data_IF_701149031378
#
_entry.id   IF_701149031378
#
_cell.length_a   1.000
_cell.length_b   1.000
_cell.length_c   1.000
_cell.angle_alpha   90.00
_cell.angle_beta   90.00
_cell.angle_gamma   90.00
#
_symmetry.space_group_name_H-M   'P 1'
#
loop_
_entity.id
_entity.type
_entity.pdbx_description
1 polymer ?
#
# COMPACT_ATOMS: atom_id res chain seq x y z
N UNK A 1 -8.86 48.02 18.26
CA UNK A 1 -9.21 46.93 17.72
C UNK A 1 -8.70 46.46 16.11
N UNK A 2 -7.44 45.87 16.36
CA UNK A 2 -6.93 45.41 15.00
C UNK A 2 -7.87 44.23 14.94
N UNK A 3 -8.35 43.95 14.12
CA UNK A 3 -8.84 42.84 13.39
C UNK A 3 -7.66 41.54 12.99
N UNK A 4 -7.21 40.97 13.52
CA UNK A 4 -5.90 39.66 12.64
C UNK A 4 -6.65 38.92 12.10
N UNK A 5 -6.15 39.20 10.68
CA UNK A 5 -6.81 38.39 9.66
C UNK A 5 -6.02 37.05 9.60
N UNK A 6 -7.24 36.06 10.16
CA UNK A 6 -6.61 34.57 9.94
C UNK A 6 -6.33 34.11 8.50
N UNK A 7 -4.77 34.23 8.57
CA UNK A 7 -3.86 33.63 7.34
C UNK A 7 -4.70 32.24 7.07
N UNK A 8 -5.31 31.87 6.24
CA UNK A 8 -6.14 30.58 5.50
C UNK A 8 -4.70 29.79 5.18
N UNK A 9 -4.43 28.90 6.01
CA UNK A 9 -2.96 28.15 5.81
C UNK A 9 -3.35 27.11 4.23
N UNK A 10 -2.81 27.88 3.57
CA UNK A 10 -2.89 27.14 2.01
C UNK A 10 -2.11 25.20 2.58
N UNK A 11 -3.21 24.74 2.32
CA UNK A 11 -2.64 22.90 2.40
C UNK A 11 -2.20 22.79 1.51
N UNK A 12 -1.07 21.95 2.12
CA UNK A 12 1.02 21.86 1.37
C UNK A 12 0.23 21.13 0.29
N UNK A 13 0.82 20.91 -0.85
CA UNK A 13 0.70 20.99 -2.24
C UNK A 13 1.18 18.82 -2.71
N UNK A 14 1.11 18.69 -1.15
CA UNK A 14 2.54 17.09 -1.15
C UNK A 14 1.51 16.15 0.17
N UNK A 15 0.60 16.41 0.94
CA UNK A 15 -0.04 15.80 1.74
C UNK A 15 -1.37 14.40 1.38
N UNK A 16 -2.20 13.87 1.77
CA UNK A 16 -3.20 13.01 2.05
C UNK A 16 -4.08 13.95 1.95
N UNK A 17 -4.81 13.96 0.97
CA UNK A 17 -5.49 15.21 0.54
C UNK A 17 -7.08 14.52 1.24
N UNK A 18 -6.81 13.31 1.74
CA UNK A 18 -8.10 13.20 2.85
C UNK A 18 -7.91 13.58 4.33
N UNK A 19 -8.81 13.97 4.62
CA UNK A 19 -9.01 14.59 6.11
C UNK A 19 -9.30 13.90 7.10
N UNK A 20 -9.75 13.07 8.09
CA UNK A 20 -9.96 12.03 9.21
C UNK A 20 -10.05 10.96 8.21
N UNK A 21 -8.46 10.23 7.39
CA UNK A 21 -8.39 9.20 7.10
C UNK A 21 -8.72 7.61 7.41
N UNK A 22 -8.78 7.99 8.91
CA UNK A 22 -8.51 6.77 9.79
C UNK A 22 -10.02 6.82 10.70
N UNK A 23 -10.72 7.32 10.72
CA UNK A 23 -11.80 7.94 11.36
C UNK A 23 -11.61 7.83 12.69
N UNK A 24 -10.63 8.33 13.26
CA UNK A 24 -10.29 8.86 14.38
C UNK A 24 -11.43 9.81 15.14
N UNK A 25 -11.90 10.75 14.13
CA UNK A 25 -12.75 11.89 14.52
C UNK A 25 -14.06 11.61 14.57
N UNK A 26 -14.49 10.22 14.29
CA UNK A 26 -15.61 9.79 13.63
C UNK A 26 -16.26 9.56 12.41
N UNK A 27 -17.28 10.37 11.86
CA UNK A 27 -17.80 10.59 10.67
C UNK A 27 -16.98 11.80 10.51
N UNK A 28 -16.35 12.53 11.50
CA UNK A 28 -16.03 14.56 10.94
C UNK A 28 -15.70 14.99 9.34
N UNK A 29 -16.24 15.35 8.87
CA UNK A 29 -15.87 16.17 7.70
C UNK A 29 -16.40 14.77 6.42
N UNK A 30 -17.14 13.64 6.67
CA UNK A 30 -17.70 12.62 5.52
C UNK A 30 -19.47 12.71 5.50
N UNK A 31 -19.72 12.64 4.63
CA UNK A 31 -20.81 12.39 3.76
C UNK A 31 -21.52 11.17 3.41
N UNK A 32 -22.78 10.48 4.17
CA UNK A 32 -23.08 9.32 4.17
C UNK A 32 -23.88 9.42 4.02
N UNK A 33 -24.71 7.92 3.27
CA UNK A 33 -26.24 7.50 3.48
C UNK A 33 -26.13 5.74 3.46
N UNK A 34 -27.25 5.70 4.39
CA UNK A 34 -27.28 4.09 4.91
C UNK A 34 -26.90 3.88 5.90
N UNK A 35 -26.97 2.61 6.49
CA UNK A 35 -26.69 2.08 7.39
C UNK A 35 -25.01 1.66 8.45
N UNK A 36 -24.79 2.73 8.76
CA UNK A 36 -22.92 2.87 8.99
C UNK A 36 -22.68 3.20 10.62
N UNK A 37 -21.79 2.50 10.71
CA UNK A 37 -21.49 2.33 12.23
C UNK A 37 -19.86 2.86 12.30
N UNK A 38 -18.99 2.38 13.62
CA UNK A 38 -17.95 3.19 13.68
C UNK A 38 -17.72 1.39 14.53
N UNK A 39 -16.70 1.06 14.28
CA UNK A 39 -15.46 -0.41 14.62
C UNK A 39 -15.14 0.02 15.40
N UNK A 40 -14.77 -0.57 16.65
CA UNK A 40 -13.60 -0.34 17.94
C UNK A 40 -12.70 -1.51 18.05
N UNK A 41 -13.28 -2.56 17.58
CA UNK A 41 -13.02 -4.07 18.02
C UNK A 41 -11.49 -4.30 17.28
N UNK A 42 -11.51 -4.51 16.01
CA UNK A 42 -10.31 -4.68 15.58
C UNK A 42 -9.96 -3.12 14.12
N UNK A 43 -9.90 -2.46 14.39
CA UNK A 43 -9.24 -1.30 13.07
C UNK A 43 -7.94 -1.50 12.63
N UNK A 44 -8.04 -1.28 11.74
CA UNK A 44 -6.62 -1.76 10.67
C UNK A 44 -5.37 -0.71 11.00
N UNK A 45 -5.87 0.04 12.01
CA UNK A 45 -4.69 0.93 12.79
C UNK A 45 -5.37 1.96 13.64
N UNK A 46 -4.96 2.05 14.61
CA UNK A 46 -5.55 3.50 15.56
C UNK A 46 -6.54 2.82 16.31
N UNK A 47 -8.26 2.88 16.79
CA UNK A 47 -8.41 2.92 17.25
C UNK A 47 -10.55 2.84 17.04
N UNK A 48 -10.30 2.75 16.15
CA UNK A 48 -11.45 2.87 14.98
C UNK A 48 -11.22 2.85 13.68
N UNK A 49 -12.10 1.89 13.16
CA UNK A 49 -12.57 2.20 11.65
C UNK A 49 -14.14 2.49 11.50
N UNK A 50 -14.38 2.59 9.94
CA UNK A 50 -15.53 3.27 9.31
C UNK A 50 -16.76 1.58 9.70
N UNK A 51 -17.34 1.18 9.91
CA UNK A 51 -18.71 -0.22 9.64
C UNK A 51 -19.06 0.33 8.35
N UNK A 52 -19.56 -0.81 7.17
CA UNK A 52 -20.77 -0.57 6.40
C UNK A 52 -21.52 -1.89 6.66
N UNK A 53 -22.97 -1.60 7.04
CA UNK A 53 -23.15 -2.88 7.96
C UNK A 53 -24.26 -3.49 6.62
N UNK A 54 -24.74 -4.42 6.43
CA UNK A 54 -25.77 -5.10 6.17
C UNK A 54 -26.52 -4.27 4.42
N UNK A 55 -27.21 -3.32 4.94
CA UNK A 55 -28.02 -2.62 4.01
C UNK A 55 -27.01 -1.99 3.09
N UNK A 56 -27.38 -1.35 1.61
CA UNK A 56 -26.96 -0.84 0.76
C UNK A 56 -26.44 0.25 1.94
N UNK A 57 -25.20 0.82 1.49
CA UNK A 57 -24.84 2.09 1.96
C UNK A 57 -23.49 2.70 1.56
N UNK A 58 -23.17 4.32 1.84
CA UNK A 58 -22.33 4.78 0.91
C UNK A 58 -21.66 5.92 1.66
N UNK A 59 -20.09 5.98 1.57
CA UNK A 59 -19.70 7.04 1.98
C UNK A 59 -18.91 7.62 1.43
N UNK A 60 -18.92 9.08 1.15
CA UNK A 60 -17.66 9.69 -0.09
C UNK A 60 -17.12 11.02 0.95
N UNK A 61 -15.73 11.73 0.18
CA UNK A 61 -15.22 12.96 0.66
C UNK A 61 -15.10 13.60 -0.71
N UNK A 62 -15.79 14.97 -0.98
CA UNK A 62 -15.00 16.06 -2.08
C UNK A 62 -14.15 16.56 -1.40
N UNK A 63 -12.89 16.28 -1.91
CA UNK A 63 -11.60 16.59 -2.11
C UNK A 63 -10.83 17.51 -2.86
N UNK A 64 -10.55 19.16 -2.52
CA UNK A 64 -10.12 20.35 -3.61
C UNK A 64 -8.87 19.64 -4.25
N UNK A 65 -8.76 19.81 -5.12
CA UNK A 65 -7.90 19.55 -6.09
C UNK A 65 -6.54 20.97 -6.37
N UNK A 66 -6.85 22.00 -5.63
CA UNK A 66 -6.31 23.28 -5.88
C UNK A 66 -4.72 22.78 -4.97
N UNK A 67 -3.80 23.29 -6.25
CA UNK A 67 -2.59 23.06 -6.01
C UNK A 67 -1.77 22.03 -6.62
N UNK A 68 -2.65 20.58 -6.66
CA UNK A 68 -2.44 19.14 -7.26
C UNK A 68 -3.26 18.79 -8.61
N UNK A 69 -3.93 20.36 -8.96
CA UNK A 69 -4.28 20.23 -10.52
C UNK A 69 -3.41 19.13 -11.93
N UNK A 70 -4.15 18.42 -12.41
CA UNK A 70 -3.57 17.42 -13.79
C UNK A 70 -2.58 16.49 -12.89
N UNK A 71 -2.15 16.59 -11.71
CA UNK A 71 -1.40 15.05 -11.39
C UNK A 71 -2.64 13.69 -10.83
N UNK A 72 -2.43 12.83 -11.61
CA UNK A 72 -2.86 11.29 -10.55
C UNK A 72 -2.42 11.27 -9.90
N UNK A 73 -3.36 10.84 -8.92
CA UNK A 73 -3.48 10.89 -7.45
C UNK A 73 -3.28 8.80 -6.95
N UNK A 74 -2.50 8.32 -5.89
CA UNK A 74 -2.30 7.45 -5.38
C UNK A 74 -3.40 6.98 -4.96
N UNK A 75 -4.28 6.11 -4.11
CA UNK A 75 -5.05 5.95 -3.63
C UNK A 75 -4.72 4.67 -3.46
N UNK A 76 -4.96 4.98 -1.83
CA UNK A 76 -4.70 3.30 -1.03
C UNK A 76 -5.80 3.52 0.17
N UNK A 77 -6.13 2.14 0.36
CA UNK A 77 -7.31 1.94 1.73
C UNK A 77 -6.98 0.64 2.42
N UNK A 78 -7.53 0.56 3.40
CA UNK A 78 -7.26 -0.95 4.10
C UNK A 78 -9.10 -1.83 4.40
N UNK A 79 -9.04 -2.63 3.80
CA UNK A 79 -10.60 -3.61 4.38
C UNK A 79 -10.50 -4.21 5.26
N UNK A 80 -11.71 -4.62 6.14
CA UNK A 80 -11.79 -5.50 6.34
C UNK A 80 -13.04 -6.26 7.07
N UNK A 81 -13.03 -7.19 6.30
CA UNK A 81 -14.68 -7.79 5.67
C UNK A 81 -14.78 -9.18 6.97
N UNK A 82 -16.30 -9.38 6.76
CA UNK A 82 -17.36 -9.98 7.09
C UNK A 82 -17.22 -11.60 6.15
N UNK A 83 -17.13 -12.33 6.63
CA UNK A 83 -17.44 -14.09 6.10
C UNK A 83 -18.83 -13.66 5.24
N UNK A 84 -19.78 -13.26 5.23
CA UNK A 84 -20.97 -12.80 4.81
C UNK A 84 -20.92 -11.63 3.25
N UNK A 85 -19.36 -10.83 3.60
CA UNK A 85 -19.36 -9.26 2.55
C UNK A 85 -20.19 -9.35 1.32
N UNK A 86 -20.84 -8.40 1.33
CA UNK A 86 -21.49 -7.60 -0.25
C UNK A 86 -20.35 -7.02 -1.11
N UNK A 87 -21.07 -6.96 -1.79
CA UNK A 87 -19.77 -6.21 -3.09
C UNK A 87 -19.61 -4.65 -2.49
N UNK A 88 -18.52 -4.34 -2.91
CA UNK A 88 -18.10 -2.98 -3.11
C UNK A 88 -17.64 -2.38 -3.91
N UNK A 89 -17.70 -1.42 -4.05
CA UNK A 89 -17.88 -0.26 -5.69
C UNK A 89 -16.68 1.02 -4.31
N UNK A 90 -15.56 1.00 -5.06
CA UNK A 90 -14.66 2.38 -4.77
C UNK A 90 -14.56 3.10 -6.04
N UNK A 91 -14.62 3.97 -5.72
CA UNK A 91 -14.58 5.24 -7.31
C UNK A 91 -14.27 6.83 -6.49
N UNK A 92 -13.20 7.30 -7.70
CA UNK A 92 -12.69 8.61 -7.39
C UNK A 92 -13.00 9.37 -8.57
N UNK A 93 -14.47 10.07 -8.74
CA UNK A 93 -14.98 10.53 -9.49
C UNK A 93 -14.41 12.36 -9.70
N UNK A 94 -14.00 12.61 -11.00
CA UNK A 94 -13.62 13.88 -10.82
C UNK A 94 -14.70 15.19 -10.86
N UNK A 95 -14.84 16.25 -10.56
CA UNK A 95 -15.99 17.26 -10.22
C UNK A 95 -15.32 18.47 -10.50
N UNK A 96 -16.22 19.60 -11.22
CA UNK A 96 -15.80 20.95 -11.45
C UNK A 96 -16.08 21.43 -10.43
N UNK A 97 -16.12 22.77 -10.40
CA UNK A 97 -16.17 24.11 -9.27
C UNK A 97 -16.81 24.41 -8.74
N UNK A 98 -18.31 23.68 -9.34
CA UNK A 98 -20.36 23.48 -8.77
C UNK A 98 -20.40 21.94 -8.47
N UNK A 99 -19.44 21.08 -8.10
CA UNK A 99 -19.38 20.03 -7.48
C UNK A 99 -19.99 18.96 -8.56
N UNK A 100 -20.14 19.13 -9.78
CA UNK A 100 -20.90 18.37 -10.96
C UNK A 100 -20.01 17.42 -11.29
N UNK A 101 -20.28 16.46 -11.50
CA UNK A 101 -19.68 15.12 -11.94
C UNK A 101 -18.79 15.40 -13.56
N UNK A 102 -17.96 15.27 -13.97
CA UNK A 102 -17.03 15.37 -15.13
C UNK A 102 -16.39 14.66 -15.38
N UNK A 103 -16.13 13.25 -14.87
CA UNK A 103 -15.56 12.23 -15.40
C UNK A 103 -15.20 11.36 -14.17
N UNK A 104 -15.09 10.19 -14.84
CA UNK A 104 -14.41 8.87 -13.75
C UNK A 104 -12.88 8.91 -14.04
N UNK A 105 -12.45 9.06 -12.46
CA UNK A 105 -10.66 9.08 -12.39
C UNK A 105 -10.50 7.64 -11.98
N UNK A 106 -11.37 7.02 -11.55
CA UNK A 106 -10.80 5.45 -11.01
C UNK A 106 -12.29 5.06 -10.57
N UNK A 107 -12.62 3.29 -11.00
CA UNK A 107 -13.72 2.61 -10.38
C UNK A 107 -12.87 1.33 -10.17
N UNK A 108 -13.36 0.69 -9.23
CA UNK A 108 -13.01 -0.07 -8.63
C UNK A 108 -14.40 -1.23 -8.11
N UNK A 109 -14.59 -2.30 -8.63
CA UNK A 109 -15.46 -3.27 -8.14
C UNK A 109 -14.64 -4.44 -7.29
N UNK A 110 -14.83 -4.72 -6.05
CA UNK A 110 -14.51 -5.53 -5.63
C UNK A 110 -15.88 -6.47 -4.94
N UNK A 111 -15.51 -7.55 -5.39
CA UNK A 111 -16.77 -8.57 -5.41
C UNK A 111 -16.62 -8.73 -4.09
N UNK A 112 -18.03 -9.70 -3.46
CA UNK A 112 -18.13 -10.41 -2.54
C UNK A 112 -16.94 -11.68 -1.88
N UNK A 113 -16.95 -12.39 -3.16
CA UNK A 113 -15.84 -13.65 -3.24
C UNK A 113 -14.75 -13.45 -3.06
N UNK A 114 -14.19 -12.29 -3.30
CA UNK A 114 -12.86 -11.80 -2.63
C UNK A 114 -12.61 -11.32 -1.21
N UNK A 115 -13.70 -10.95 -0.57
CA UNK A 115 -13.91 -10.41 0.84
C UNK A 115 -14.17 -11.53 1.86
N UNK A 116 -14.97 -12.73 1.27
CA UNK A 116 -15.16 -13.82 2.06
C UNK A 116 -14.17 -14.77 1.14
N UNK A 117 -13.33 -15.34 2.57
CA UNK A 117 -12.38 -16.22 2.97
C UNK A 117 -12.87 -17.38 3.97
N UNK A 118 -12.10 -18.41 4.25
CA UNK A 118 -12.24 -19.09 5.50
C UNK A 118 -11.78 -18.52 6.68
N UNK A 119 -11.61 -17.36 6.84
CA UNK A 119 -11.22 -16.00 7.68
C UNK A 119 -11.66 -14.63 7.12
N UNK A 120 -12.14 -13.59 7.66
CA UNK A 120 -12.13 -12.33 7.41
C UNK A 120 -11.10 -11.71 7.02
N UNK A 121 -11.23 -11.30 5.32
CA UNK A 121 -10.43 -10.60 4.97
C UNK A 121 -9.75 -9.36 4.96
N UNK A 122 -8.66 -9.04 5.29
CA UNK A 122 -7.81 -8.20 5.66
C UNK A 122 -7.07 -7.50 4.87
N UNK A 123 -7.41 -6.46 4.19
CA UNK A 123 -6.30 -6.01 3.18
C UNK A 123 -5.98 -4.80 2.47
N UNK A 124 -5.18 -4.77 2.10
CA UNK A 124 -4.40 -3.17 1.49
C UNK A 124 -4.31 -2.72 -0.03
N UNK A 125 -4.84 -2.18 -0.39
CA UNK A 125 -5.44 -1.93 -1.93
C UNK A 125 -4.43 -0.83 -2.05
N UNK A 126 -4.31 -0.57 -3.42
CA UNK A 126 -3.34 0.14 -3.94
C UNK A 126 -3.89 0.57 -5.17
N UNK A 127 -3.86 2.01 -5.74
CA UNK A 127 -4.59 2.27 -7.08
C UNK A 127 -3.77 3.50 -7.59
N UNK A 128 -3.91 3.76 -8.93
CA UNK A 128 -3.60 5.04 -9.60
C UNK A 128 -4.46 5.52 -10.25
N UNK A 129 -5.10 6.81 -9.84
CA UNK A 129 -6.13 7.74 -11.10
C UNK A 129 -5.83 7.39 -12.35
N UNK A 130 -6.55 7.97 -13.53
CA UNK A 130 -6.11 8.81 -13.98
C UNK A 130 -6.49 10.63 -13.88
N UNK A 131 -5.25 10.92 -14.82
CA UNK A 131 -5.15 12.34 -14.35
C UNK A 131 -6.60 13.13 -14.47
N UNK A 132 -6.48 13.82 -13.62
CA UNK A 132 -7.77 14.63 -13.65
C UNK A 132 -8.12 15.41 -14.81
N UNK A 133 -8.81 15.48 -15.36
CA UNK A 133 -9.27 16.30 -16.35
C UNK A 133 -9.16 18.65 -16.53
N UNK A 134 -8.88 18.85 -16.98
CA UNK A 134 -8.06 20.20 -16.82
C UNK A 134 -9.29 21.25 -16.25
N UNK A 135 -10.95 20.58 -16.00
CA UNK A 135 -12.17 21.84 -15.44
C UNK A 135 -11.82 21.28 -14.19
N UNK A 136 -11.41 20.06 -13.79
CA UNK A 136 -11.55 19.44 -12.60
C UNK A 136 -10.84 20.13 -11.29
N UNK A 137 -12.20 20.73 -10.29
CA UNK A 137 -11.68 21.10 -9.20
C UNK A 137 -11.39 20.40 -7.86
N UNK A 138 -12.49 19.37 -7.81
CA UNK A 138 -12.16 18.52 -6.83
C UNK A 138 -12.29 16.89 -7.34
N UNK A 139 -11.90 16.14 -6.05
CA UNK A 139 -12.09 14.52 -6.43
C UNK A 139 -13.31 14.18 -5.59
N UNK A 140 -14.13 13.51 -5.65
CA UNK A 140 -15.08 12.49 -4.77
C UNK A 140 -14.18 11.15 -4.91
N UNK A 141 -13.93 10.88 -3.80
CA UNK A 141 -13.63 9.23 -3.26
C UNK A 141 -14.82 8.90 -2.83
N UNK A 142 -15.59 7.79 -3.23
CA UNK A 142 -16.65 7.23 -2.67
C UNK A 142 -16.38 5.76 -2.39
N UNK A 143 -17.54 5.23 -1.24
CA UNK A 143 -17.47 3.56 -1.33
C UNK A 143 -18.92 3.46 -0.91
N UNK A 144 -19.19 2.33 -1.93
CA UNK A 144 -20.56 2.10 -1.71
C UNK A 144 -20.56 0.41 -1.88
N UNK A 145 -21.36 0.43 -0.73
CA UNK A 145 -21.32 -1.22 -0.58
C UNK A 145 -22.64 -1.40 -0.65
N UNK A 146 -22.91 -2.64 -1.85
CA UNK A 146 -24.16 -3.58 -1.85
C UNK A 146 -25.15 -3.60 -0.46
N UNK A 147 -26.37 -4.89 -0.66
CA UNK A 147 -26.98 -5.24 0.18
C UNK A 147 -26.39 -6.55 0.35
N UNK A 148 -26.34 -7.05 1.53
CA UNK A 148 -25.69 -7.79 1.68
C UNK A 148 -26.53 -8.79 2.96
N UNK A 149 -26.17 -9.96 2.97
CA UNK A 149 -27.51 -10.23 4.59
C UNK A 149 -27.40 -9.82 5.92
N UNK A 150 -27.80 -10.28 7.14
CA UNK A 150 -27.81 -9.99 7.96
C UNK A 150 -26.59 -9.57 9.30
N UNK A 151 -25.56 -10.75 8.90
CA UNK A 151 -23.69 -10.39 9.62
C UNK A 151 -23.47 -9.70 8.07
N UNK A 152 -23.26 -9.14 7.14
CA UNK A 152 -22.84 -8.88 5.74
C UNK A 152 -22.24 -7.17 6.21
N UNK A 153 -20.79 -7.04 6.76
CA UNK A 153 -20.29 -6.06 7.02
C UNK A 153 -18.75 -5.48 6.08
N UNK A 154 -18.69 -4.47 6.00
CA UNK A 154 -16.98 -3.98 5.30
C UNK A 154 -17.20 -3.05 6.33
N UNK A 155 -15.58 -2.79 6.73
CA UNK A 155 -14.80 -2.00 7.54
C UNK A 155 -13.79 -1.12 6.66
N UNK A 156 -13.75 -0.44 6.79
CA UNK A 156 -12.66 0.44 5.76
C UNK A 156 -12.39 1.54 6.67
N UNK A 157 -10.52 1.94 6.27
CA UNK A 157 -10.00 2.49 7.21
C UNK A 157 -8.31 3.01 6.62
N UNK A 158 -7.40 3.57 7.11
CA UNK A 158 -6.24 4.51 6.58
C UNK A 158 -6.63 4.44 4.83
N UNK A 159 -7.01 5.68 4.99
CA UNK A 159 -7.33 5.71 3.45
C UNK A 159 -6.43 7.04 3.10
N UNK A 160 -5.73 6.78 2.01
CA UNK A 160 -4.90 7.47 0.96
C UNK A 160 -5.40 8.06 -0.07
N UNK A 161 -5.31 9.64 -0.23
CA UNK A 161 -5.30 9.78 -1.87
C UNK A 161 -4.27 11.20 -1.97
N UNK A 162 -3.58 10.98 -2.60
CA UNK A 162 -2.02 11.71 -2.62
C UNK A 162 -1.55 11.48 -4.35
N UNK A 163 -1.05 13.46 -4.28
CA UNK A 163 -0.56 13.07 -5.92
C UNK A 163 0.61 12.41 -6.10
N UNK A 164 0.58 12.09 -7.39
CA UNK A 164 1.53 10.87 -7.80
C UNK A 164 2.57 11.71 -9.17
N UNK A 165 3.33 11.18 -9.79
CA UNK A 165 4.10 12.09 -10.67
C UNK A 165 3.74 11.33 -12.34
N UNK A 166 2.79 10.04 -12.35
CA UNK A 166 2.65 9.53 -13.75
C UNK A 166 1.19 8.74 -13.17
N UNK A 167 0.65 8.42 -14.01
CA UNK A 167 -0.81 7.46 -13.95
C UNK A 167 0.06 6.03 -14.13
N UNK A 168 -0.88 5.16 -13.86
CA UNK A 168 -0.23 3.83 -14.18
C UNK A 168 0.80 3.61 -15.39
N UNK A 169 1.32 3.24 -15.83
CA UNK A 169 2.23 3.00 -16.64
C UNK A 169 2.19 1.59 -17.32
N UNK A 170 1.82 0.71 -16.14
CA UNK A 170 1.28 -0.73 -16.96
C UNK A 170 0.04 -0.97 -17.77
N UNK A 171 -0.14 -1.38 -18.93
CA UNK A 171 -1.01 -1.63 -19.47
C UNK A 171 -1.90 -3.31 -19.31
N UNK A 172 -3.13 -2.94 -18.92
CA UNK A 172 -4.18 -4.12 -18.93
C UNK A 172 -3.55 -4.67 -17.05
N UNK A 173 -3.46 -4.01 -16.23
CA UNK A 173 -2.84 -4.18 -14.88
C UNK A 173 -3.39 -4.90 -14.26
N UNK A 174 -4.61 -5.04 -14.62
CA UNK A 174 -5.79 -5.88 -13.91
C UNK A 174 -6.54 -7.08 -14.45
N UNK A 175 -5.67 -7.19 -15.63
CA UNK A 175 -6.23 -8.38 -16.35
C UNK A 175 -7.56 -8.55 -16.99
N UNK A 176 -8.39 -7.61 -17.01
CA UNK A 176 -9.95 -7.81 -17.80
C UNK A 176 -9.86 -7.84 -18.94
N UNK A 177 -8.85 -7.19 -19.76
CA UNK A 177 -8.57 -7.77 -21.48
C UNK A 177 -7.61 -9.27 -21.15
N UNK A 178 -7.30 -9.70 -20.74
CA UNK A 178 -6.77 -11.27 -20.41
C UNK A 178 -5.82 -10.51 -20.14
N UNK A 179 -4.63 -11.42 -20.77
CA UNK A 179 -2.84 -11.63 -20.97
C UNK A 179 -2.62 -10.51 -22.09
N UNK A 180 -3.66 -9.34 -22.70
CA UNK A 180 -3.15 -8.27 -23.54
C UNK A 180 -2.30 -7.84 -23.21
N UNK A 181 -1.52 -7.31 -23.87
CA UNK A 181 0.08 -6.58 -23.64
C UNK A 181 0.91 -7.01 -22.76
N UNK A 182 0.70 -8.32 -22.25
CA UNK A 182 1.93 -9.41 -21.58
C UNK A 182 2.07 -10.04 -22.43
N UNK A 183 2.90 -10.53 -21.87
CA UNK A 183 4.32 -11.90 -22.64
C UNK A 183 4.30 -12.83 -21.17
N UNK A 184 3.50 -14.09 -21.64
CA UNK A 184 3.36 -14.65 -20.78
C UNK A 184 4.07 -16.17 -21.10
N UNK A 185 4.46 -16.91 -20.58
CA UNK A 185 4.96 -18.66 -20.37
C UNK A 185 4.05 -19.08 -18.84
N UNK A 186 3.47 -20.16 -18.92
CA UNK A 186 3.29 -21.07 -18.33
C UNK A 186 2.15 -19.87 -17.16
N UNK A 187 1.49 -18.98 -17.78
CA UNK A 187 0.38 -18.14 -17.25
C UNK A 187 -0.68 -18.46 -18.00
N UNK A 188 -1.75 -18.16 -17.74
CA UNK A 188 -3.52 -18.07 -18.25
C UNK A 188 -3.81 -16.77 -17.69
N UNK A 189 -4.86 -16.07 -18.60
CA UNK A 189 -5.62 -15.52 -18.19
C UNK A 189 -6.86 -16.23 -17.60
N UNK A 190 -7.48 -15.55 -16.24
CA UNK A 190 -8.35 -16.45 -15.36
C UNK A 190 -9.40 -15.15 -14.72
N UNK A 191 -10.64 -15.85 -14.54
CA UNK A 191 -11.75 -14.62 -14.16
C UNK A 191 -12.24 -14.95 -12.75
N UNK A 192 -12.17 -16.10 -12.06
CA UNK A 192 -12.83 -16.53 -10.89
C UNK A 192 -11.53 -15.92 -9.73
N UNK A 193 -13.03 -14.86 -8.66
CA UNK A 193 -11.76 -14.91 -7.49
C UNK A 193 -11.14 -13.61 -7.96
N UNK A 194 -10.58 -12.08 -8.53
CA UNK A 194 -9.82 -11.52 -8.74
C UNK A 194 -9.76 -10.53 -7.70
N UNK A 195 -9.00 -10.08 -7.03
CA UNK A 195 -8.85 -8.82 -6.42
C UNK A 195 -9.34 -7.72 -6.47
N UNK A 196 -9.50 -7.12 -7.70
CA UNK A 196 -10.36 -6.10 -8.00
C UNK A 196 -10.66 -6.15 -9.51
N UNK A 197 -11.81 -6.13 -10.09
CA UNK A 197 -12.80 -6.05 -11.08
C UNK A 197 -13.20 -7.75 -11.74
N UNK A 198 -12.71 -7.73 -12.78
CA UNK A 198 -12.79 -9.11 -13.45
C UNK A 198 -11.77 -10.29 -13.94
N UNK A 199 -10.95 -9.90 -14.13
CA UNK A 199 -9.90 -10.39 -14.16
C UNK A 199 -8.47 -10.90 -13.70
N UNK A 200 -7.55 -11.33 -13.57
CA UNK A 200 -6.12 -11.57 -12.82
C UNK A 200 -5.17 -12.88 -13.97
N UNK A 201 -3.99 -12.64 -14.09
CA UNK A 201 -3.44 -13.89 -13.98
C UNK A 201 -2.67 -14.71 -13.32
N UNK A 202 -3.21 -15.81 -13.75
CA UNK A 202 -3.28 -17.71 -13.47
C UNK A 202 -1.79 -18.04 -13.88
N UNK A 203 -0.89 -18.12 -13.14
CA UNK A 203 0.51 -18.91 -13.09
C UNK A 203 0.07 -20.56 -12.88
N UNK A 204 0.44 -21.81 -13.81
CA UNK A 204 0.38 -23.26 -13.87
C UNK A 204 1.37 -23.63 -13.62
N UNK A 205 2.02 -23.18 -13.70
CA UNK A 205 4.04 -23.55 -13.02
C UNK A 205 4.72 -23.18 -13.35
N UNK A 206 6.32 -23.14 -13.38
CA UNK A 206 7.52 -22.49 -13.31
C UNK A 206 7.39 -21.33 -14.60
N UNK A 207 7.05 -20.47 -14.37
CA UNK A 207 6.71 -19.46 -15.52
C UNK A 207 7.11 -18.09 -15.74
N UNK A 208 6.80 -16.95 -16.87
CA UNK A 208 7.22 -15.77 -16.75
C UNK A 208 5.93 -15.19 -17.13
N UNK A 209 5.65 -13.96 -16.57
CA UNK A 209 4.60 -12.73 -16.79
C UNK A 209 5.43 -11.65 -16.93
N UNK A 210 5.57 -10.91 -17.50
CA UNK A 210 6.28 -9.85 -18.09
C UNK A 210 5.70 -8.65 -19.15
N UNK A 211 5.57 -7.26 -18.61
CA UNK A 211 5.22 -6.56 -19.49
C UNK A 211 6.76 -4.99 -19.73
N UNK A 212 7.08 -5.04 -20.86
CA UNK A 212 8.00 -3.55 -21.17
C UNK A 212 7.04 -2.63 -21.14
N UNK A 213 7.55 -1.67 -20.37
CA UNK A 213 6.83 -0.74 -20.21
C UNK A 213 7.73 0.74 -20.79
N UNK A 214 7.36 1.68 -21.42
CA UNK A 214 8.04 2.82 -21.95
C UNK A 214 8.37 3.98 -21.11
N UNK A 215 9.17 4.05 -20.79
CA UNK A 215 9.98 5.26 -20.06
C UNK A 215 10.68 6.51 -20.48
N UNK A 216 10.52 6.27 -22.19
CA UNK A 216 11.96 7.19 -22.05
C UNK A 216 10.95 8.48 -22.50
N UNK A 217 9.99 8.85 -22.17
CA UNK A 217 9.04 10.27 -22.03
C UNK A 217 9.04 10.67 -20.75
N UNK A 218 9.46 9.67 -19.58
CA UNK A 218 9.64 10.20 -18.45
C UNK A 218 11.11 10.84 -18.32
N UNK A 219 11.15 12.18 -17.10
CA UNK A 219 12.69 12.58 -16.76
C UNK A 219 13.25 11.36 -16.58
N UNK A 220 15.43 11.63 -17.02
CA UNK A 220 16.37 10.56 -16.74
C UNK A 220 15.93 10.89 -14.77
N UNK A 221 17.04 9.56 -14.64
CA UNK A 221 16.90 9.20 -12.95
C UNK A 221 15.67 9.50 -12.58
N UNK A 222 14.43 8.99 -12.70
CA UNK A 222 13.18 8.84 -12.08
C UNK A 222 13.25 7.12 -11.37
N UNK A 223 12.68 7.74 -10.26
CA UNK A 223 12.22 6.02 -9.64
C UNK A 223 10.97 5.53 -9.54
N UNK A 224 10.57 4.50 -9.49
CA UNK A 224 8.72 4.25 -9.76
C UNK A 224 8.62 3.15 -8.71
N UNK A 225 6.96 3.70 -8.30
CA UNK A 225 6.48 2.63 -7.38
C UNK A 225 6.19 1.73 -8.26
N UNK A 226 6.31 0.79 -7.55
CA UNK A 226 5.53 -0.69 -7.99
C UNK A 226 4.44 -1.24 -6.76
N UNK A 227 3.56 -1.66 -6.99
CA UNK A 227 2.41 -2.38 -6.46
C UNK A 227 1.76 -3.90 -7.45
N UNK A 228 1.73 -4.83 -6.55
CA UNK A 228 0.91 -5.71 -7.45
C UNK A 228 0.05 -6.67 -6.02
N UNK A 229 -0.37 -7.47 -6.65
CA UNK A 229 -1.35 -8.43 -5.55
C UNK A 229 -0.91 -9.73 -5.59
N UNK A 230 -0.63 -10.80 -4.73
CA UNK A 230 -0.37 -12.17 -4.98
C UNK A 230 -1.47 -12.79 -4.44
N UNK A 231 -2.01 -13.76 -4.72
CA UNK A 231 -2.33 -14.99 -3.87
C UNK A 231 -2.03 -16.53 -4.64
N UNK A 232 -2.13 -17.51 -3.22
CA UNK A 232 -1.53 -19.19 -3.96
C UNK A 232 -3.20 -19.70 -3.18
N UNK A 233 -3.30 -20.38 -4.02
CA UNK A 233 -4.70 -21.11 -3.54
C UNK A 233 -4.66 -22.69 -2.93
N UNK A 234 -3.52 -23.29 -3.79
CA UNK A 234 -2.81 -24.77 -3.31
C UNK A 234 -2.13 -24.71 -2.61
N UNK A 235 -1.62 -25.91 -1.98
CA UNK A 235 -0.84 -26.15 -0.70
C UNK A 235 0.62 -25.65 -1.45
N UNK A 236 0.98 -25.77 -2.78
CA UNK A 236 2.15 -25.96 -3.20
C UNK A 236 3.28 -24.96 -2.83
N UNK A 237 4.28 -25.22 -2.20
CA UNK A 237 5.05 -24.07 -2.17
C UNK A 237 5.66 -23.44 -3.37
N UNK A 238 5.62 -22.15 -3.48
CA UNK A 238 6.05 -21.36 -4.79
C UNK A 238 6.79 -19.72 -4.05
N UNK A 239 8.34 -19.89 -4.94
CA UNK A 239 8.88 -19.02 -4.67
C UNK A 239 8.42 -18.21 -6.00
N UNK A 240 8.28 -16.62 -6.05
CA UNK A 240 8.24 -15.74 -6.45
C UNK A 240 9.41 -14.99 -6.84
N UNK A 241 10.28 -13.94 -7.99
CA UNK A 241 11.35 -13.08 -8.11
C UNK A 241 10.59 -12.14 -8.97
N UNK A 242 9.82 -10.72 -8.31
CA UNK A 242 9.42 -9.66 -9.27
C UNK A 242 10.30 -9.26 -9.51
N UNK A 243 10.76 -8.79 -10.47
CA UNK A 243 11.82 -7.79 -11.04
C UNK A 243 11.32 -6.56 -12.14
N UNK A 244 12.15 -5.34 -11.54
CA UNK A 244 11.88 -4.31 -12.77
C UNK A 244 13.57 -4.00 -13.35
N UNK A 245 13.58 -3.90 -14.75
CA UNK A 245 14.82 -4.13 -15.31
C UNK A 245 14.92 -3.06 -16.12
N UNK A 246 15.63 -2.07 -16.43
CA UNK A 246 16.24 -1.25 -17.10
C UNK A 246 16.60 -1.95 -18.21
N UNK A 247 15.94 -0.83 -19.64
CA UNK A 247 16.35 -1.68 -20.76
C UNK A 247 16.25 0.20 -21.71
N UNK A 248 17.88 -0.42 -22.58
CA UNK A 248 18.20 0.42 -23.86
C UNK A 248 17.20 0.66 -24.89
N UNK A 249 16.82 1.49 -25.84
CA UNK A 249 16.20 1.61 -26.81
C UNK A 249 16.30 0.06 -27.49
N UNK A 250 17.33 -0.43 -27.67
CA UNK A 250 17.14 -1.89 -28.55
C UNK A 250 17.04 -2.90 -27.79
N UNK A 251 15.82 -2.90 -26.53
CA UNK A 251 15.79 -3.47 -25.47
C UNK A 251 16.43 -4.89 -24.88
N UNK A 252 17.93 -4.05 -24.99
CA UNK A 252 18.94 -4.70 -24.13
C UNK A 252 18.72 -4.43 -22.44
N UNK A 253 19.28 -5.17 -21.82
CA UNK A 253 19.14 -5.05 -20.18
C UNK A 253 20.15 -4.48 -19.69
N UNK A 254 20.12 -2.75 -19.58
CA UNK A 254 21.43 -2.18 -19.00
C UNK A 254 21.80 -2.19 -17.52
N UNK A 255 20.69 -2.25 -16.80
CA UNK A 255 20.89 -2.04 -15.19
C UNK A 255 19.36 -3.21 -14.67
N UNK A 256 19.55 -3.21 -13.47
CA UNK A 256 18.40 -3.55 -12.25
C UNK A 256 17.70 -2.67 -11.85
N UNK A 257 16.37 -2.26 -11.79
CA UNK A 257 15.93 -1.15 -10.63
C UNK A 257 15.10 -2.08 -9.95
N UNK A 258 14.97 -2.78 -9.76
CA UNK A 258 14.32 -3.92 -8.48
C UNK A 258 14.59 -5.30 -8.49
N UNK A 259 14.75 -6.12 -7.47
CA UNK A 259 14.43 -7.64 -7.51
C UNK A 259 13.96 -8.12 -6.03
N UNK A 260 12.41 -8.28 -6.05
CA UNK A 260 12.47 -8.85 -5.09
C UNK A 260 11.78 -10.01 -5.22
N UNK A 261 11.83 -10.73 -3.85
CA UNK A 261 12.17 -11.70 -3.74
C UNK A 261 10.97 -12.01 -2.36
N UNK A 262 9.61 -13.28 -3.34
CA UNK A 262 8.40 -13.51 -2.30
C UNK A 262 8.83 -15.26 -2.22
N UNK A 263 9.07 -15.18 -0.81
CA UNK A 263 9.43 -16.68 -0.51
C UNK A 263 8.29 -17.77 -0.46
N UNK A 264 8.71 -19.25 -0.67
CA UNK A 264 7.67 -20.22 -0.67
C UNK A 264 6.54 -20.40 0.24
N UNK A 265 6.32 -19.88 1.20
CA UNK A 265 5.38 -20.10 2.10
C UNK A 265 4.90 -18.48 2.77
N UNK A 266 5.40 -17.11 2.48
CA UNK A 266 5.17 -16.24 1.96
C UNK A 266 3.27 -16.06 1.65
N UNK A 267 3.01 -17.06 1.24
CA UNK A 267 1.39 -16.85 0.91
C UNK A 267 0.81 -18.15 1.23
N UNK A 268 1.45 -19.24 1.13
CA UNK A 268 0.88 -20.47 2.06
C UNK A 268 -0.47 -19.95 3.12
N UNK A 269 -1.43 -20.66 3.39
CA UNK A 269 -2.31 -20.90 4.25
C UNK A 269 -3.15 -19.64 4.09
N UNK A 270 -3.09 -18.68 2.88
CA UNK A 270 -4.10 -17.59 2.66
C UNK A 270 -5.19 -17.59 1.72
N UNK A 271 -6.76 -17.70 1.96
CA UNK A 271 -7.62 -17.44 0.78
C UNK A 271 -7.56 -15.80 0.11
N UNK A 272 -7.13 -15.21 0.94
CA UNK A 272 -6.43 -13.69 0.03
C UNK A 272 -5.66 -13.34 -0.18
N UNK A 273 -5.43 -12.30 -1.01
CA UNK A 273 -4.14 -11.67 -1.68
C UNK A 273 -3.95 -11.51 -1.19
N UNK A 274 -2.05 -11.42 -0.85
CA UNK A 274 -0.97 -10.23 -0.13
C UNK A 274 -0.86 -9.31 -1.33
N UNK A 275 -0.99 -7.52 -0.66
CA UNK A 275 -0.30 -6.61 -1.72
C UNK A 275 1.04 -6.58 -1.56
N UNK A 276 1.74 -6.31 -2.43
CA UNK A 276 3.19 -5.45 -1.83
C UNK A 276 3.42 -4.30 -2.69
N UNK A 277 4.10 -3.60 -1.93
CA UNK A 277 4.67 -2.60 -2.27
C UNK A 277 5.88 -1.90 -2.59
N UNK A 278 7.05 -1.26 -3.22
CA UNK A 278 8.14 -1.37 -3.68
C UNK A 278 8.92 0.20 -4.07
N UNK A 279 9.69 0.11 -4.25
CA UNK A 279 10.33 1.43 -4.62
C UNK A 279 11.97 1.12 -5.64
N UNK A 280 11.68 1.80 -6.89
CA UNK A 280 12.66 0.98 -7.72
C UNK A 280 13.86 1.98 -7.26
N UNK A 281 15.28 1.30 -7.84
CA UNK A 281 16.43 2.24 -7.89
C UNK A 281 15.92 3.13 -8.74
N UNK A 282 16.77 4.77 -9.21
CA UNK A 282 16.44 5.82 -10.16
C UNK A 282 16.92 4.92 -11.63
N UNK A 283 16.02 5.08 -12.39
CA UNK A 283 16.72 4.33 -14.01
C UNK A 283 17.90 5.16 -14.56
N UNK A 284 18.93 4.21 -14.78
CA UNK A 284 20.12 4.40 -14.89
C UNK A 284 20.25 5.71 -16.58
N UNK A 285 21.23 6.15 -16.74
CA UNK A 285 21.24 6.94 -18.35
C UNK A 285 21.58 6.05 -19.26
N UNK A 286 20.06 6.40 -20.30
CA UNK A 286 19.71 6.06 -21.50
C UNK A 286 19.22 4.53 -21.44
N UNK A 287 18.35 4.32 -20.29
CA UNK A 287 17.15 3.72 -19.93
C UNK A 287 15.49 4.27 -20.68
N UNK A 288 15.03 3.47 -21.45
CA UNK A 288 14.12 3.89 -22.46
C UNK A 288 13.26 3.16 -22.16
N UNK A 289 13.13 1.98 -21.63
CA UNK A 289 12.05 0.90 -21.11
C UNK A 289 12.38 0.97 -19.85
N UNK A 290 11.21 0.07 -19.09
CA UNK A 290 11.00 -0.85 -18.11
C UNK A 290 10.58 -2.28 -18.17
N UNK A 291 10.85 -3.35 -17.72
CA UNK A 291 10.94 -4.53 -18.00
C UNK A 291 10.23 -4.71 -16.38
N UNK A 292 8.64 -5.02 -16.25
CA UNK A 292 8.54 -5.52 -14.89
C UNK A 292 8.36 -7.13 -15.28
N UNK A 293 8.37 -7.84 -14.17
CA UNK A 293 8.15 -9.66 -14.90
C UNK A 293 8.73 -9.76 -13.31
N UNK A 294 7.43 -11.45 -13.23
CA UNK A 294 7.31 -12.39 -12.28
C UNK A 294 7.18 -13.53 -13.07
N UNK A 295 8.51 -14.27 -12.39
CA UNK A 295 8.85 -15.34 -12.65
C UNK A 295 8.69 -16.52 -11.30
N UNK A 296 8.08 -17.35 -11.50
CA UNK A 296 7.38 -18.18 -10.66
C UNK A 296 8.47 -19.40 -10.87
N UNK A 297 8.78 -20.21 -9.27
CA UNK A 297 9.26 -21.48 -9.41
C UNK A 297 8.41 -21.95 -7.82
N UNK A 298 8.67 -23.15 -8.51
CA UNK A 298 7.76 -24.00 -7.51
C UNK A 298 7.59 -25.76 -7.81
N UNK A 299 7.63 -26.71 -6.69
CA UNK A 299 6.93 -28.10 -6.72
C UNK A 299 5.80 -28.37 -7.01
N UNK A 300 5.72 -28.97 -8.09
CA UNK A 300 4.27 -29.42 -9.19
C UNK A 300 3.51 -28.58 -9.52
N UNK A 301 2.40 -29.28 -9.29
CA UNK A 301 1.06 -27.78 -10.04
C UNK A 301 0.61 -26.45 -9.08
N UNK A 302 0.83 -25.53 -9.41
CA UNK A 302 0.23 -24.27 -8.10
C UNK A 302 -0.78 -23.71 -9.12
N UNK A 303 -1.13 -22.74 -8.56
CA UNK A 303 -2.59 -21.79 -8.78
C UNK A 303 -1.92 -20.57 -7.89
N UNK A 304 -1.01 -20.22 -8.58
CA UNK A 304 -0.37 -18.75 -8.36
C UNK A 304 -1.12 -17.47 -9.33
N UNK A 305 -1.30 -16.58 -8.30
CA UNK A 305 -2.06 -15.56 -9.17
C UNK A 305 -1.59 -14.15 -8.91
N UNK A 306 -1.66 -13.48 -10.02
CA UNK A 306 -1.17 -12.17 -10.26
C UNK A 306 -2.20 -11.17 -10.42
N UNK A 307 -2.13 -10.21 -9.78
CA UNK A 307 -3.45 -8.80 -10.11
C UNK A 307 -3.02 -7.70 -9.80
N UNK A 308 -3.31 -6.26 -10.07
CA UNK A 308 -3.23 -4.70 -10.18
C UNK A 308 -1.92 -4.61 -10.16
N UNK A 309 -1.56 -4.90 -11.42
CA UNK A 309 0.15 -4.56 -11.09
C UNK A 309 0.43 -2.78 -11.79
N UNK A 310 0.72 -2.03 -10.51
CA UNK A 310 1.03 -1.14 -10.44
C UNK A 310 2.66 -0.47 -10.94
N UNK A 311 2.57 0.37 -11.69
CA UNK A 311 3.99 1.22 -11.69
C UNK A 311 3.75 2.74 -12.24
N UNK A 312 4.34 3.52 -11.51
CA UNK A 312 4.20 4.78 -11.24
C UNK A 312 5.64 5.80 -11.18
N UNK A 313 6.03 6.79 -11.84
CA UNK A 313 7.29 7.50 -11.18
C UNK A 313 6.42 8.34 -10.24
N UNK A 314 7.21 8.37 -9.43
CA UNK A 314 7.49 9.09 -7.79
C UNK A 314 8.99 10.20 -8.05
N UNK A 315 9.30 10.94 -7.13
CA UNK A 315 10.39 11.77 -7.20
C UNK A 315 11.47 11.23 -6.48
N UNK A 316 11.43 10.09 -5.68
CA UNK A 316 12.89 9.61 -5.16
C UNK A 316 13.11 8.10 -5.03
N UNK A 317 13.93 7.20 -5.03
CA UNK A 317 14.07 5.97 -4.66
C UNK A 317 13.55 6.11 -2.95
N UNK A 318 13.60 4.60 -2.74
CA UNK A 318 13.57 4.39 -1.46
C UNK A 318 14.74 4.87 -0.92
N UNK A 319 14.44 5.62 0.61
CA UNK A 319 15.14 6.85 0.91
C UNK A 319 15.78 5.95 2.82
N UNK A 320 15.35 4.41 2.91
CA UNK A 320 15.56 3.57 3.66
C UNK A 320 16.51 2.85 3.45
N UNK A 321 17.71 2.76 3.66
CA UNK A 321 18.69 1.72 3.03
C UNK A 321 18.62 0.34 4.47
N UNK A 322 18.97 -0.58 3.86
CA UNK A 322 18.62 -2.25 4.45
C UNK A 322 16.97 -2.43 4.46
N UNK A 323 15.84 -2.23 3.55
CA UNK A 323 14.70 -1.53 3.99
C UNK A 323 14.03 -3.60 4.62
N UNK A 324 14.73 -4.13 3.88
CA UNK A 324 14.10 -5.90 4.26
C UNK A 324 15.12 -6.54 4.59
N UNK A 325 16.08 -6.09 5.74
CA UNK A 325 17.17 -6.69 6.10
C UNK A 325 17.05 -7.76 6.17
N UNK A 326 17.70 -8.01 4.73
CA UNK A 326 18.72 -8.89 4.35
C UNK A 326 20.15 -8.79 4.34
N UNK A 327 20.59 -7.89 4.93
CA UNK A 327 22.05 -7.28 5.34
C UNK A 327 21.58 -7.44 7.04
N UNK A 328 21.53 -8.27 8.07
CA UNK A 328 20.63 -7.93 9.10
C UNK A 328 20.30 -6.92 9.19
N UNK A 329 20.50 -6.04 10.48
CA UNK A 329 20.16 -4.86 11.18
C UNK A 329 21.11 -3.93 10.98
N UNK A 330 21.94 -4.03 9.75
CA UNK A 330 22.81 -2.94 9.48
C UNK A 330 21.87 -1.66 8.82
N UNK A 331 22.27 -0.46 9.07
CA UNK A 331 21.96 0.95 8.73
C UNK A 331 20.53 1.01 9.51
N UNK A 332 20.65 0.29 10.72
CA UNK A 332 19.32 0.42 11.63
C UNK A 332 20.33 0.99 13.33
N UNK A 333 19.30 1.45 13.95
CA UNK A 333 19.54 1.99 15.33
C UNK A 333 18.56 1.20 16.19
N UNK A 334 18.76 -0.05 17.20
CA UNK A 334 17.96 -1.11 17.63
C UNK A 334 17.80 -1.45 19.52
N UNK A 335 17.26 -1.32 19.89
CA UNK A 335 17.08 -2.01 20.54
C UNK A 335 16.37 -3.35 21.16
N UNK A 336 16.88 -4.56 21.99
CA UNK A 336 15.91 -5.87 21.67
C UNK A 336 15.01 -6.05 19.93
N UNK A 337 15.51 -5.81 19.34
CA UNK A 337 15.47 -5.83 18.04
C UNK A 337 16.42 -7.10 17.74
N UNK A 338 16.06 -8.35 17.01
CA UNK A 338 16.94 -9.30 16.29
C UNK A 338 16.27 -9.67 14.50
N UNK A 339 17.16 -10.27 13.90
CA UNK A 339 17.07 -10.12 12.66
C UNK A 339 16.70 -12.10 12.77
N UNK A 340 15.71 -12.29 12.17
CA UNK A 340 15.20 -14.08 11.93
C UNK A 340 14.98 -14.21 10.60
N UNK A 341 15.55 -15.79 9.85
CA UNK A 341 15.63 -15.86 8.89
C UNK A 341 14.31 -16.68 8.82
N UNK A 342 13.68 -16.78 7.73
CA UNK A 342 12.26 -17.49 7.72
C UNK A 342 11.58 -17.78 6.20
N UNK A 343 10.95 -18.66 5.82
CA UNK A 343 10.59 -18.71 4.53
C UNK A 343 9.06 -18.55 4.14
N UNK A 344 8.75 -17.77 5.30
CA UNK A 344 7.38 -16.89 5.32
C UNK A 344 7.53 -15.55 5.73
N UNK A 345 8.91 -14.75 5.17
CA UNK A 345 9.28 -13.77 5.11
C UNK A 345 8.27 -12.53 3.90
N UNK A 346 8.26 -11.55 4.42
CA UNK A 346 7.48 -10.82 3.35
C UNK A 346 7.94 -10.66 2.00
N UNK A 347 9.14 -10.53 2.25
CA UNK A 347 10.01 -10.47 1.11
C UNK A 347 11.12 -10.95 1.43
N UNK A 348 12.50 -11.65 0.77
CA UNK A 348 13.38 -12.39 1.13
C UNK A 348 13.79 -13.03 1.69
N UNK A 349 14.61 -13.58 2.86
CA UNK A 349 14.55 -14.62 3.69
C UNK A 349 14.67 -13.88 5.27
N UNK A 350 14.56 -12.74 5.48
CA UNK A 350 15.51 -12.36 6.46
C UNK A 350 13.98 -11.06 7.21
N UNK A 351 13.34 -11.31 8.48
CA UNK A 351 12.77 -10.55 9.39
C UNK A 351 13.04 -9.60 10.61
N UNK A 352 12.51 -8.11 10.74
CA UNK A 352 13.38 -7.50 11.66
C UNK A 352 12.43 -8.32 12.72
N UNK A 353 12.60 -9.16 14.41
CA UNK A 353 12.02 -9.65 14.94
C UNK A 353 11.65 -8.72 16.06
N UNK A 354 10.61 -8.16 16.82
CA UNK A 354 10.52 -7.50 18.04
C UNK A 354 9.93 -8.70 19.12
N UNK A 355 10.57 -8.33 20.29
CA UNK A 355 10.36 -10.08 20.82
C UNK A 355 9.10 -9.01 21.48
N UNK A 356 7.98 -9.90 22.73
CA UNK A 356 6.98 -9.45 23.33
C UNK A 356 7.33 -8.80 24.65
N UNK A 357 8.57 -8.69 25.22
CA UNK A 357 9.02 -7.14 26.03
C UNK A 357 9.05 -5.98 25.87
N UNK A 358 9.02 -5.83 24.29
CA UNK A 358 9.16 -4.33 24.10
C UNK A 358 10.59 -4.68 23.19
N UNK A 359 10.48 -3.64 22.27
CA UNK A 359 11.29 -3.42 21.45
C UNK A 359 11.67 -1.83 20.30
N UNK A 360 12.51 -1.31 19.99
CA UNK A 360 12.63 -0.47 18.81
C UNK A 360 13.49 -1.10 17.93
N UNK A 361 13.03 -0.13 16.85
CA UNK A 361 13.98 -0.52 15.39
C UNK A 361 13.95 1.32 14.82
N UNK A 362 14.93 1.98 14.50
CA UNK A 362 14.91 3.04 13.79
C UNK A 362 16.07 3.64 12.62
N UNK A 363 15.94 4.71 11.82
CA UNK A 363 16.94 4.77 11.21
C UNK A 363 16.58 6.49 10.83
N UNK A 364 17.75 6.86 10.76
CA UNK A 364 18.13 8.54 10.31
C UNK A 364 18.21 8.80 9.08
N UNK A 365 17.47 9.49 7.97
CA UNK A 365 17.33 9.71 6.90
C UNK A 365 17.44 10.79 6.41
N UNK A 366 19.01 11.05 6.22
CA UNK A 366 19.36 12.89 5.16
C UNK A 366 18.55 13.38 3.99
N UNK A 367 18.01 14.10 4.47
CA UNK A 367 16.67 15.18 3.51
C UNK A 367 17.32 15.86 2.80
N UNK A 368 16.96 15.94 1.59
CA UNK A 368 17.83 17.13 0.49
C UNK A 368 16.55 17.78 0.43
N UNK A 369 16.35 19.33 0.71
CA UNK A 369 15.43 20.59 0.30
C UNK A 369 14.02 19.87 1.39
N UNK A 370 14.13 19.08 2.09
CA UNK A 370 12.62 18.68 2.61
C UNK A 370 11.77 19.30 2.98
N UNK A 371 11.71 20.84 3.06
CA UNK A 371 10.76 21.62 3.86
C UNK A 371 9.49 21.59 2.98
N UNK A 372 8.20 21.57 3.56
CA UNK A 372 6.99 21.38 2.31
C UNK A 372 6.44 20.11 1.72
N UNK A 373 7.97 19.64 1.63
CA UNK A 373 7.57 18.10 1.29
C UNK A 373 6.99 17.04 2.04
N UNK A 374 6.86 16.04 1.65
CA UNK A 374 5.64 14.92 2.18
C UNK A 374 6.12 13.76 1.62
N UNK A 375 6.12 12.00 2.05
CA UNK A 375 6.86 11.23 1.54
C UNK A 375 5.65 10.17 2.07
N UNK A 376 5.42 9.20 1.36
CA UNK A 376 5.18 7.63 1.42
C UNK A 376 5.87 7.01 2.83
N UNK A 377 5.30 6.81 4.12
CA UNK A 377 6.12 5.58 4.73
C UNK A 377 5.30 4.30 3.97
N UNK A 378 5.66 3.22 4.04
CA UNK A 378 5.12 1.95 3.95
C UNK A 378 5.99 0.48 4.92
N UNK A 379 5.20 -0.31 5.34
CA UNK A 379 6.04 -1.49 5.71
C UNK A 379 5.12 -2.89 5.86
N UNK A 380 5.69 -3.94 6.01
CA UNK A 380 4.50 -5.31 6.19
C UNK A 380 5.10 -5.80 8.09
N UNK A 381 3.88 -5.90 7.86
CA UNK A 381 3.76 -6.10 9.57
C UNK A 381 3.01 -7.63 9.88
N UNK A 382 3.73 -8.56 10.44
CA UNK A 382 3.16 -9.95 10.67
C UNK A 382 3.04 -9.97 12.29
N UNK A 383 2.46 -10.72 13.12
CA UNK A 383 2.41 -10.94 14.51
C UNK A 383 2.17 -12.55 14.46
N UNK A 384 3.61 -12.72 15.13
CA UNK A 384 4.12 -13.98 15.85
C UNK A 384 3.28 -14.45 16.78
N UNK A 385 2.29 -15.50 16.85
CA UNK A 385 2.18 -15.73 18.38
C UNK A 385 3.10 -16.44 19.37
N UNK A 386 3.01 -16.31 20.66
CA UNK A 386 3.66 -16.88 21.75
C UNK A 386 2.64 -17.80 22.47
N UNK A 387 1.31 -17.66 22.41
CA UNK A 387 0.14 -18.23 23.11
C UNK A 387 -1.40 -18.08 21.95
N UNK A 388 -2.25 -19.24 22.98
CA UNK A 388 -3.52 -19.25 21.86
C UNK A 388 -4.42 -17.80 21.55
N UNK A 389 -4.25 -16.69 22.75
CA UNK A 389 -4.22 -15.44 22.22
C UNK A 389 -3.40 -14.07 22.05
N UNK A 390 -3.01 -13.48 21.23
CA UNK A 390 -1.97 -12.52 21.46
C UNK A 390 -2.30 -11.35 20.37
N UNK A 391 -2.26 -9.99 21.10
CA UNK A 391 -2.29 -8.87 20.33
C UNK A 391 -1.27 -8.18 20.43
N UNK A 392 -0.36 -7.58 19.62
CA UNK A 392 1.01 -6.44 19.43
C UNK A 392 0.55 -5.52 18.81
N UNK A 393 1.11 -4.27 19.42
CA UNK A 393 0.46 -2.95 18.98
C UNK A 393 2.21 -2.05 18.57
N UNK A 394 2.45 -2.02 17.39
CA UNK A 394 3.37 -1.06 16.49
C UNK A 394 3.08 0.35 16.48
N UNK A 395 4.14 1.12 17.42
CA UNK A 395 3.79 2.86 16.79
C UNK A 395 4.54 3.03 15.86
N UNK A 396 4.16 2.90 14.44
CA UNK A 396 5.50 3.68 14.22
C UNK A 396 5.29 5.02 13.64
N UNK A 397 6.05 5.99 13.65
CA UNK A 397 6.34 7.45 13.53
C UNK A 397 7.49 7.64 12.26
N UNK A 398 7.36 8.88 11.79
CA UNK A 398 8.07 9.51 11.62
C UNK A 398 8.16 11.40 11.88
N UNK A 399 9.75 11.75 12.27
CA UNK A 399 9.98 12.38 12.89
C UNK A 399 10.86 13.46 11.89
N UNK A 400 10.90 15.13 12.02
CA UNK A 400 11.31 15.56 11.28
C UNK A 400 12.96 16.27 12.48
N UNK A 401 13.79 15.82 11.69
CA UNK A 401 15.27 16.38 12.27
C UNK A 401 16.19 17.63 11.82
N UNK A 402 16.36 18.82 12.60
CA UNK A 402 17.50 19.55 11.69
C UNK A 402 18.40 19.04 11.44
N UNK A 403 19.16 20.42 11.64
CA UNK A 403 21.02 19.80 10.60
C UNK A 403 21.86 19.48 11.66
N UNK A 404 21.10 19.30 13.03
CA UNK A 404 22.11 19.01 14.34
C UNK A 404 21.44 17.72 14.93
N UNK A 405 20.66 16.68 14.05
CA UNK A 405 19.86 15.76 14.76
C UNK A 405 18.60 15.93 15.57
N UNK A 406 18.69 17.56 15.74
CA UNK A 406 17.44 17.94 16.84
C UNK A 406 16.20 17.25 16.05
N UNK A 407 14.95 17.15 17.05
CA UNK A 407 13.92 17.09 16.92
C UNK A 407 13.29 18.00 16.84
N UNK A 408 12.42 18.66 15.49
CA UNK A 408 12.02 19.82 15.13
C UNK A 408 10.27 20.03 15.18
N UNK A 409 9.52 18.32 14.88
CA UNK A 409 8.23 17.76 15.18
C UNK A 409 7.85 16.69 14.44
N UNK A 410 6.59 16.36 14.67
CA UNK A 410 6.29 15.12 13.59
C UNK A 410 5.75 14.98 12.59
N UNK A 411 6.39 14.51 11.57
CA UNK A 411 5.70 14.22 9.94
C UNK A 411 4.52 12.89 10.42
N UNK A 412 4.65 12.12 10.95
CA UNK A 412 3.57 10.72 11.07
C UNK A 412 3.39 10.18 12.36
N UNK A 413 2.62 9.48 12.56
CA UNK A 413 2.30 8.50 14.13
C UNK A 413 1.02 7.71 13.09
N UNK A 414 1.52 6.38 13.42
CA UNK A 414 0.68 5.59 13.23
C UNK A 414 0.77 4.55 13.85
N UNK A 415 -0.62 4.08 14.66
CA UNK A 415 -0.45 2.83 15.62
C UNK A 415 -1.26 1.64 14.82
N UNK A 416 -0.14 0.81 13.92
CA UNK A 416 -0.18 -0.36 13.73
C UNK A 416 -1.01 -1.22 14.62
N UNK A 417 -2.35 -1.95 14.92
CA UNK A 417 -2.30 -3.50 15.29
C UNK A 417 -2.39 -4.50 14.41
N UNK A 418 -1.63 -5.34 14.98
CA UNK A 418 -1.88 -6.93 14.44
C UNK A 418 -2.92 -7.77 15.38
N UNK A 419 -3.65 -8.33 14.93
CA UNK A 419 -4.47 -9.40 15.42
C UNK A 419 -3.98 -10.74 14.93
N UNK A 420 -4.28 -11.67 15.63
CA UNK A 420 -4.48 -13.08 15.35
C UNK A 420 -5.36 -13.73 16.27
N UNK A 421 -6.51 -14.14 15.57
CA UNK A 421 -7.71 -14.77 16.29
C UNK A 421 -7.24 -16.28 16.22
N UNK A 422 -8.12 -17.61 16.51
CA UNK A 422 -7.42 -18.87 16.81
C UNK A 422 -7.97 -19.09 15.23
N UNK A 423 -8.66 -18.09 14.17
CA UNK A 423 -9.28 -18.70 12.73
C UNK A 423 -8.47 -17.96 11.90
N UNK A 424 -7.87 -16.49 12.10
CA UNK A 424 -6.72 -16.20 11.23
C UNK A 424 -5.47 -16.67 11.58
N UNK A 425 -5.11 -17.19 10.94
CA UNK A 425 -2.71 -17.56 10.44
C UNK A 425 -2.12 -15.99 10.51
N UNK A 426 -0.86 -16.37 10.99
CA UNK A 426 -0.46 -15.00 11.04
C UNK A 426 -0.03 -14.80 9.59
N UNK A 427 -0.86 -13.46 9.22
CA UNK A 427 -0.05 -13.14 7.94
C UNK A 427 0.46 -11.81 7.99
N UNK A 428 0.88 -11.72 6.80
CA UNK A 428 1.50 -10.09 6.93
C UNK A 428 0.50 -9.22 6.72
N UNK A 429 0.22 -7.81 6.80
CA UNK A 429 -0.26 -6.78 6.93
C UNK A 429 0.60 -5.64 6.68
N UNK A 430 -0.30 -5.05 5.63
CA UNK A 430 1.02 -3.77 4.90
C UNK A 430 0.33 -2.65 5.45
N UNK A 431 1.02 -1.83 6.03
CA UNK A 431 0.67 -0.35 6.42
C UNK A 431 1.75 0.75 5.18
N UNK A 432 0.57 1.61 4.51
CA UNK A 432 0.95 2.76 4.44
C UNK A 432 0.33 4.03 4.93
N UNK A 433 1.21 5.03 4.53
CA UNK A 433 0.79 6.39 4.96
C UNK A 433 1.75 7.31 4.55
N UNK A 434 0.70 8.67 4.56
CA UNK A 434 1.56 9.67 3.94
C UNK A 434 1.83 11.09 5.20
N UNK A 435 3.41 11.42 5.25
CA UNK A 435 3.69 12.55 6.08
C UNK A 435 3.23 13.55 6.09
N UNK A 436 2.49 14.38 7.22
CA UNK A 436 2.30 16.05 7.12
C UNK A 436 3.78 15.98 6.63
N UNK A 437 3.94 17.83 5.87
CA UNK A 437 4.25 18.20 5.43
C UNK A 437 6.02 18.65 6.48
N UNK A 438 6.96 18.26 5.80
CA UNK A 438 7.86 18.71 6.74
C UNK A 438 8.43 20.17 7.19
N UNK A 439 8.65 20.77 8.30
CA UNK A 439 8.78 21.86 8.54
C UNK A 439 9.94 22.61 8.14
N UNK A 440 10.12 24.05 8.15
CA UNK A 440 11.03 24.69 7.70
C UNK A 440 12.45 24.53 8.42
N UNK A 441 13.88 24.04 7.65
CA UNK A 441 14.32 23.82 8.96
C UNK A 441 15.12 22.17 8.96
N UNK A 442 13.94 21.37 8.49
CA UNK A 442 14.06 19.86 8.26
C UNK A 442 15.23 19.59 6.97
N UNK A 443 16.06 18.66 7.67
CA UNK A 443 17.24 18.10 7.03
C UNK A 443 17.18 16.67 7.14
N UNK A 444 16.38 16.19 7.98
CA UNK A 444 16.62 14.72 8.02
C UNK A 444 15.08 14.21 8.55
N UNK A 445 14.89 12.83 8.27
CA UNK A 445 13.57 12.38 8.79
C UNK A 445 14.10 11.51 9.96
N UNK A 446 13.67 10.57 11.26
CA UNK A 446 13.73 9.28 11.85
C UNK A 446 12.51 8.63 11.71
N UNK A 447 12.83 7.30 10.96
CA UNK A 447 11.56 6.51 10.43
C UNK A 447 11.84 5.53 11.98
N UNK A 448 11.03 5.50 12.76
CA UNK A 448 11.10 4.66 14.37
C UNK A 448 9.69 4.03 14.07
N UNK A 449 10.11 2.83 14.60
CA UNK A 449 9.16 1.70 15.11
C UNK A 449 9.23 1.26 16.80
N UNK A 450 8.33 1.49 17.12
CA UNK A 450 8.41 0.90 18.70
C UNK A 450 6.98 -0.13 18.85
N UNK A 451 7.61 -1.21 19.69
CA UNK A 451 6.77 -2.15 19.95
C UNK A 451 6.72 -2.00 21.81
N UNK A 452 5.24 -1.68 22.34
CA UNK A 452 5.07 -2.13 23.81
C UNK A 452 5.13 -3.63 23.84
N UNK A 453 5.44 -3.53 25.17
CA UNK A 453 5.41 -4.75 25.68
C UNK A 453 4.04 -5.30 25.73
N UNK A 454 3.86 -6.52 25.36
CA UNK A 454 3.01 -7.60 24.94
C UNK A 454 2.84 -8.66 25.68
N UNK A 455 1.63 -9.03 26.31
CA UNK A 455 1.84 -10.44 27.03
C UNK A 455 1.81 -11.72 26.46
N UNK A 456 1.98 -11.79 24.69
CA UNK A 456 2.24 -12.98 24.49
C UNK A 456 2.46 -13.13 22.67
N UNK A 457 2.74 -11.93 21.96
CA UNK A 457 2.80 -12.09 21.20
C UNK A 457 4.22 -11.17 20.18
N UNK A 458 5.08 -11.52 19.85
CA UNK A 458 6.19 -11.01 18.58
C UNK A 458 5.73 -10.19 17.34
N UNK A 459 6.64 -9.21 16.92
CA UNK A 459 6.45 -8.89 16.11
C UNK A 459 7.27 -9.01 14.67
N UNK A 460 7.38 -9.64 13.81
CA UNK A 460 8.13 -9.34 12.65
C UNK A 460 7.59 -8.28 11.51
N UNK A 461 8.50 -6.94 11.00
CA UNK A 461 8.55 -5.82 10.94
C UNK A 461 9.12 -6.71 9.23
N UNK A 462 9.12 -5.90 8.01
CA UNK A 462 9.75 -6.32 7.06
C UNK A 462 9.39 -5.38 5.51
N UNK A 463 10.23 -5.34 4.44
CA UNK A 463 10.13 -4.74 3.53
C UNK A 463 10.20 -3.06 4.19
N UNK A 464 10.63 -1.80 4.58
CA UNK A 464 10.09 -0.76 4.75
C UNK A 464 10.53 0.68 3.64
N UNK A 465 9.30 1.21 3.50
CA UNK A 465 9.25 1.99 2.18
C UNK A 465 9.31 3.73 2.59
N UNK A 466 10.03 4.17 2.36
CA UNK A 466 10.06 5.64 2.94
C UNK A 466 10.48 6.54 1.55
N UNK A 467 9.80 7.01 0.69
CA UNK A 467 9.99 7.91 -0.71
C UNK A 467 9.01 9.13 -0.98
N UNK A 468 9.33 10.07 -1.47
CA UNK A 468 8.35 11.04 -1.95
C UNK A 468 7.90 10.60 -3.58
N UNK A 469 6.17 10.95 -3.20
CA UNK A 469 6.01 11.19 -4.30
C UNK A 469 5.56 11.98 -5.66
#
# INVERSE_FOLDING_TARGET
>A
MRRRRRRIRRVPVCANLVQNPRFEAGFDQWNFSGSLGLATGLPFAGNQAIRMHSSSSSIWKDVALAGVSGRPLLLSFNLFASLEAADLIVEVIWLDRHLRAIGVGRHMYIGADTLTGEFNAKITFFEITDRPPANAAFARLQFSKLEGDENSFIEIDQIILAPVRSINLVQNYGFESGLTEWNASDFVADYDLPLVGGGHARGEGDGLLSQEVYIGNQPLGSSYLLSFALSLTETAAVETTVRVQWLDRDSNIISQGLQFLVPEESLLGRSACLTYLAVTSPAPGGAVWARISFETQGAGVFDYRVDQVLFSRILTPNLVQNPSFENDLNDWEFDSTTTTNTLSAYEGNWVASMPASGAFLEQQIPLNRAAGRCYLLSFALKVARLAEFGEAVLLAKVLWLDRTGREIGPGLALVARGDHSVANASTWLVYAAITDPAPAGAAAAKVLFTMRSSENANLALDHVVFAQL
#
